data_IF_670358020742
#
_entry.id   IF_670358020742
#
_cell.length_a   1.000
_cell.length_b   1.000
_cell.length_c   1.000
_cell.angle_alpha   90.00
_cell.angle_beta   90.00
_cell.angle_gamma   90.00
#
_symmetry.space_group_name_H-M   'P 1'
#
loop_
_entity.id
_entity.type
_entity.pdbx_description
1 polymer ?
#
# COMPACT_ATOMS: atom_id res chain seq x y z
N UNK A 1 -29.07 4.68 -1.82
CA UNK A 1 -29.12 5.05 -0.46
C UNK A 1 -30.14 6.69 -1.11
N UNK A 2 -28.90 7.33 -2.00
CA UNK A 2 -29.46 8.47 -2.46
C UNK A 2 -30.38 8.67 -3.58
N UNK A 3 -31.49 7.30 -4.14
CA UNK A 3 -32.93 7.77 -4.23
C UNK A 3 -33.83 7.79 -3.44
N UNK A 4 -33.26 7.23 -1.94
CA UNK A 4 -34.21 7.37 -0.71
C UNK A 4 -34.26 8.99 -0.49
N UNK A 5 -33.84 8.80 -0.35
CA UNK A 5 -32.98 11.20 0.17
C UNK A 5 -34.06 11.50 -0.96
N UNK A 6 -33.88 11.42 -2.37
CA UNK A 6 -34.86 11.68 -3.49
C UNK A 6 -35.92 11.74 -2.84
N UNK A 7 -36.41 10.57 -2.96
CA UNK A 7 -38.09 9.67 -2.76
C UNK A 7 -38.46 10.91 -1.65
N UNK A 8 -37.45 10.84 -0.48
CA UNK A 8 -38.08 11.88 0.95
C UNK A 8 -38.26 12.97 0.71
N UNK A 9 -37.45 14.13 -0.14
CA UNK A 9 -37.62 15.12 -0.73
C UNK A 9 -38.48 15.42 -1.47
N UNK A 10 -38.94 14.46 -2.68
CA UNK A 10 -40.34 14.85 -3.61
C UNK A 10 -41.50 15.02 -2.83
N UNK A 11 -41.05 13.77 -1.79
CA UNK A 11 -42.43 13.62 -0.94
C UNK A 11 -43.01 15.14 0.03
N UNK A 12 -41.59 14.99 0.77
CA UNK A 12 -41.80 16.31 1.17
C UNK A 12 -42.21 18.03 0.64
N UNK A 13 -41.65 18.15 -0.64
CA UNK A 13 -42.01 18.86 -1.39
C UNK A 13 -43.57 18.53 -1.63
N UNK A 14 -44.27 17.78 -1.68
CA UNK A 14 -45.36 17.67 -2.32
C UNK A 14 -46.36 17.75 -0.77
N UNK A 15 -46.34 17.65 -0.04
CA UNK A 15 -46.29 18.18 1.32
C UNK A 15 -46.71 19.75 1.63
N UNK A 16 -45.55 19.78 1.27
CA UNK A 16 -45.08 21.56 1.55
C UNK A 16 -46.43 22.50 0.37
N UNK A 17 -46.30 22.16 -0.96
CA UNK A 17 -47.38 22.38 -1.76
C UNK A 17 -48.32 22.38 -1.42
N UNK A 18 -49.40 21.31 -0.49
CA UNK A 18 -50.39 20.76 -0.22
C UNK A 18 -51.14 21.89 0.92
N UNK A 19 -49.81 21.78 1.89
CA UNK A 19 -50.42 22.82 3.39
C UNK A 19 -50.20 24.39 2.89
N UNK A 20 -49.19 25.02 1.31
CA UNK A 20 -49.74 25.87 0.96
C UNK A 20 -51.41 26.62 0.39
N UNK A 21 -51.66 25.46 -0.10
CA UNK A 21 -52.74 25.47 -0.87
C UNK A 21 -54.14 25.32 0.25
N UNK A 22 -54.16 24.85 1.49
CA UNK A 22 -54.81 24.87 3.14
C UNK A 22 -54.63 25.88 4.27
N UNK A 23 -53.63 26.81 4.02
CA UNK A 23 -53.28 27.58 4.85
C UNK A 23 -54.53 28.42 4.89
N UNK A 24 -55.24 28.91 4.05
CA UNK A 24 -56.53 29.85 4.43
C UNK A 24 -57.26 29.25 5.13
N UNK A 25 -57.60 27.91 5.36
CA UNK A 25 -58.55 26.92 6.11
C UNK A 25 -57.94 26.24 7.08
N UNK A 26 -56.85 26.38 7.39
CA UNK A 26 -56.10 25.06 8.46
C UNK A 26 -55.01 26.12 9.17
N UNK A 27 -55.06 26.42 10.45
CA UNK A 27 -54.29 27.12 10.64
C UNK A 27 -53.26 26.35 11.51
N UNK A 28 -53.12 25.33 11.57
CA UNK A 28 -51.88 24.05 11.94
C UNK A 28 -51.38 23.60 10.14
N UNK A 29 -51.50 24.05 9.01
CA UNK A 29 -51.16 23.98 7.79
C UNK A 29 -49.62 24.68 7.74
N UNK A 30 -49.46 25.80 8.41
CA UNK A 30 -47.85 26.51 8.73
C UNK A 30 -46.97 25.59 9.67
N UNK A 31 -47.20 24.85 10.31
CA UNK A 31 -46.49 24.03 11.31
C UNK A 31 -46.30 22.75 10.78
N UNK A 32 -46.98 22.22 9.51
CA UNK A 32 -46.49 21.16 9.08
C UNK A 32 -45.67 21.51 7.83
N UNK A 33 -45.99 22.31 7.18
CA UNK A 33 -44.65 22.96 6.30
C UNK A 33 -43.49 23.04 6.87
N UNK A 34 -43.36 23.80 8.00
CA UNK A 34 -42.04 23.27 8.80
C UNK A 34 -41.26 22.31 8.81
N UNK A 35 -42.24 21.19 9.33
CA UNK A 35 -41.97 19.98 9.55
C UNK A 35 -41.33 19.39 7.98
N UNK A 36 -42.36 19.55 7.23
CA UNK A 36 -41.59 18.97 5.82
C UNK A 36 -40.69 19.64 5.34
N UNK A 37 -40.33 21.20 5.81
CA UNK A 37 -39.32 21.91 5.06
C UNK A 37 -37.94 21.46 6.38
N UNK A 38 -37.84 20.78 7.29
CA UNK A 38 -36.93 20.01 8.01
C UNK A 38 -36.77 18.62 7.63
N UNK A 39 -37.55 17.68 7.12
CA UNK A 39 -37.20 16.64 6.05
C UNK A 39 -36.78 16.90 5.02
N UNK A 40 -37.08 17.86 4.47
CA UNK A 40 -35.73 18.54 2.92
C UNK A 40 -34.44 18.90 3.61
N UNK A 41 -34.28 19.43 4.28
CA UNK A 41 -32.96 19.51 5.33
C UNK A 41 -31.93 18.51 5.52
N UNK A 42 -32.87 17.85 6.10
CA UNK A 42 -32.45 16.08 6.62
C UNK A 42 -31.97 15.61 4.98
N UNK A 43 -33.00 15.29 4.23
CA UNK A 43 -32.88 14.51 3.13
C UNK A 43 -31.56 14.93 2.10
N UNK A 44 -31.67 16.77 2.23
CA UNK A 44 -30.56 16.95 1.40
C UNK A 44 -29.42 17.46 1.97
N UNK A 45 -29.00 16.75 3.44
CA UNK A 45 -28.01 17.03 4.28
C UNK A 45 -27.53 15.55 4.33
N UNK A 46 -28.22 14.23 4.49
CA UNK A 46 -27.84 12.88 3.88
C UNK A 46 -27.67 12.85 2.65
N UNK A 47 -28.17 13.23 1.76
CA UNK A 47 -27.68 13.11 0.65
C UNK A 47 -26.20 13.55 0.10
N UNK A 48 -26.18 15.07 0.71
CA UNK A 48 -24.54 15.40 0.73
C UNK A 48 -23.47 15.19 1.25
N UNK A 49 -24.15 14.33 2.27
CA UNK A 49 -23.31 13.38 3.07
C UNK A 49 -22.50 11.89 2.49
N UNK A 50 -23.90 11.88 2.18
CA UNK A 50 -23.92 10.03 1.09
C UNK A 50 -22.79 10.45 -0.16
N UNK A 51 -22.96 11.77 -0.96
CA UNK A 51 -22.13 11.71 -2.26
C UNK A 51 -20.80 12.32 -1.32
N UNK A 52 -20.21 12.39 -0.53
CA UNK A 52 -18.85 13.43 -0.39
C UNK A 52 -19.11 15.11 -0.57
N UNK A 53 -19.82 15.48 -1.42
CA UNK A 53 -19.71 16.67 -1.26
C UNK A 53 -19.38 17.94 0.12
N UNK A 54 -19.84 17.09 1.18
CA UNK A 54 -19.03 17.74 2.43
C UNK A 54 -17.75 17.14 2.99
N UNK A 55 -17.11 16.80 1.74
CA UNK A 55 -15.76 16.28 2.05
C UNK A 55 -15.78 14.91 2.62
N UNK A 56 -16.34 14.13 2.11
CA UNK A 56 -16.57 12.76 2.89
C UNK A 56 -15.26 11.47 2.66
N UNK A 57 -15.06 11.27 3.64
CA UNK A 57 -13.85 10.20 3.50
C UNK A 57 -14.07 8.97 2.91
N UNK A 58 -15.04 8.36 2.75
CA UNK A 58 -15.85 7.27 2.60
C UNK A 58 -14.82 6.22 1.13
N UNK A 59 -14.74 7.45 0.07
CA UNK A 59 -14.10 6.80 -0.98
C UNK A 59 -12.57 6.30 -0.81
N UNK A 60 -11.92 7.31 0.26
CA UNK A 60 -10.46 7.52 0.24
C UNK A 60 -10.18 6.49 1.41
N UNK A 61 -10.91 6.19 2.37
CA UNK A 61 -11.05 5.49 3.80
C UNK A 61 -10.92 3.71 2.92
N UNK A 62 -12.18 3.79 1.92
CA UNK A 62 -12.11 2.52 1.00
C UNK A 62 -10.87 2.11 0.55
N UNK A 63 -10.54 3.10 -0.24
CA UNK A 63 -9.40 3.12 -0.90
C UNK A 63 -7.87 3.04 -0.84
N UNK A 64 -7.77 3.64 1.11
CA UNK A 64 -6.42 2.98 1.98
C UNK A 64 -6.65 1.35 2.33
N UNK A 65 -8.17 0.94 2.85
CA UNK A 65 -8.05 -0.03 3.33
C UNK A 65 -7.84 -1.01 2.27
N UNK A 66 -8.21 -1.03 0.86
CA UNK A 66 -7.81 -1.85 0.28
C UNK A 66 -6.14 -1.96 -0.25
N UNK A 67 -5.40 -0.54 0.04
CA UNK A 67 -4.42 -0.79 -0.13
C UNK A 67 -2.92 -1.22 1.03
N UNK A 68 -3.61 -1.08 2.53
CA UNK A 68 -3.55 -1.71 3.47
C UNK A 68 -3.00 -2.74 3.36
N UNK A 69 -4.65 -3.68 2.74
CA UNK A 69 -4.69 -5.62 2.54
C UNK A 69 -4.09 -5.60 1.31
N UNK A 70 -3.44 -5.26 0.71
CA UNK A 70 -2.34 -5.12 -0.26
C UNK A 70 -1.24 -5.57 0.67
N UNK A 71 -0.97 -4.55 1.12
CA UNK A 71 0.01 -4.46 1.63
C UNK A 71 0.86 -5.62 2.55
N UNK A 72 -0.42 -5.47 3.61
CA UNK A 72 -0.44 -6.55 4.79
C UNK A 72 -0.11 -8.16 3.54
N UNK A 73 -1.23 -8.12 2.94
CA UNK A 73 -0.85 -9.35 2.09
C UNK A 73 0.55 -9.61 1.42
N UNK A 74 1.43 -8.67 1.00
CA UNK A 74 2.76 -8.57 0.64
C UNK A 74 3.79 -8.81 1.45
N UNK A 75 3.51 -8.75 2.50
CA UNK A 75 4.03 -8.42 3.34
C UNK A 75 4.28 -9.97 4.66
N UNK A 76 2.99 -10.49 4.26
CA UNK A 76 2.66 -11.57 4.87
C UNK A 76 2.72 -12.86 4.29
N UNK A 77 2.76 -12.69 2.55
CA UNK A 77 3.16 -13.72 1.66
C UNK A 77 4.76 -14.10 1.41
N UNK A 78 5.62 -12.84 1.86
CA UNK A 78 7.09 -13.15 1.51
C UNK A 78 7.43 -13.44 3.44
N UNK A 79 7.38 -13.29 4.12
CA UNK A 79 7.36 -13.58 5.33
C UNK A 79 7.21 -14.81 5.64
N UNK A 80 6.22 -15.58 5.48
CA UNK A 80 6.14 -17.12 4.87
C UNK A 80 6.80 -17.49 4.32
N UNK A 81 7.28 -17.27 3.24
CA UNK A 81 8.28 -18.06 1.94
C UNK A 81 9.65 -17.67 2.77
N UNK A 82 9.94 -16.47 3.45
CA UNK A 82 11.11 -16.53 4.05
C UNK A 82 11.12 -17.51 4.99
N UNK A 83 10.38 -17.37 6.30
CA UNK A 83 10.36 -18.71 7.14
C UNK A 83 10.14 -19.83 6.97
N UNK A 84 9.53 -20.27 6.09
CA UNK A 84 10.18 -21.41 5.25
C UNK A 84 11.40 -21.73 4.64
N UNK A 85 12.24 -20.85 4.44
CA UNK A 85 13.31 -20.97 3.18
C UNK A 85 14.52 -20.84 4.01
N UNK A 86 14.63 -19.79 5.13
CA UNK A 86 15.74 -19.63 5.79
C UNK A 86 15.08 -19.50 7.39
N UNK A 87 14.76 -20.62 7.65
CA UNK A 87 14.57 -20.74 9.05
C UNK A 87 15.91 -20.30 9.95
N UNK A 88 15.16 -19.12 11.65
CA UNK A 88 16.48 -19.04 12.33
C UNK A 88 17.56 -17.77 12.28
N UNK A 89 17.15 -17.71 10.40
CA UNK A 89 18.04 -16.67 9.96
C UNK A 89 18.51 -14.62 10.91
N UNK A 90 19.10 -14.40 10.53
CA UNK A 90 19.19 -12.93 11.04
C UNK A 90 18.93 -11.81 10.67
N UNK A 91 17.50 -11.00 10.52
CA UNK A 91 17.27 -10.26 9.77
C UNK A 91 17.50 -8.77 10.39
N UNK A 92 17.32 -7.79 9.11
CA UNK A 92 17.41 -5.95 9.38
C UNK A 92 16.47 -5.68 8.16
N UNK A 93 15.87 -5.44 8.86
CA UNK A 93 14.73 -4.50 8.04
C UNK A 93 14.43 -3.20 7.66
N UNK A 94 14.68 -2.71 6.56
CA UNK A 94 15.33 -1.11 5.95
C UNK A 94 13.55 -0.46 5.48
N UNK A 95 13.52 0.51 6.16
CA UNK A 95 12.33 1.10 6.06
C UNK A 95 12.91 2.77 5.17
N UNK A 96 11.37 3.37 4.82
CA UNK A 96 11.30 5.01 4.67
C UNK A 96 11.36 5.43 6.09
N UNK A 97 11.94 6.75 5.96
CA UNK A 97 12.09 7.65 7.45
C UNK A 97 10.47 8.03 8.10
N UNK A 98 9.53 7.92 7.34
CA UNK A 98 8.28 8.54 7.64
C UNK A 98 7.04 7.25 7.55
N UNK A 99 7.75 5.82 7.89
CA UNK A 99 6.85 4.70 7.45
C UNK A 99 6.04 5.06 8.42
N UNK A 100 5.74 5.06 9.59
CA UNK A 100 4.69 5.29 10.70
C UNK A 100 3.40 6.41 10.32
N UNK A 101 3.86 7.74 9.36
CA UNK A 101 3.00 7.99 8.92
C UNK A 101 1.64 7.86 8.04
N UNK A 102 2.77 6.60 7.07
CA UNK A 102 1.26 6.31 5.96
C UNK A 102 1.00 5.18 6.89
N UNK A 103 -0.85 4.80 6.76
CA UNK A 103 -1.47 3.87 7.29
C UNK A 103 -1.05 2.69 6.85
N UNK A 104 -0.86 2.69 5.71
CA UNK A 104 -0.40 1.61 4.34
C UNK A 104 0.83 0.98 4.60
N UNK A 105 2.01 1.92 4.76
CA UNK A 105 3.49 1.52 5.03
C UNK A 105 3.52 0.92 6.45
N UNK A 106 2.49 1.59 7.56
CA UNK A 106 3.06 0.86 9.00
C UNK A 106 2.19 -0.25 9.35
N UNK A 107 0.99 -0.70 8.57
CA UNK A 107 0.56 -1.71 8.48
C UNK A 107 1.36 -3.02 7.81
N UNK A 108 1.99 -2.36 6.58
CA UNK A 108 2.81 -3.31 6.09
C UNK A 108 4.37 -3.91 6.69
N UNK A 109 4.53 -2.83 7.52
CA UNK A 109 6.03 -3.35 8.43
C UNK A 109 5.51 -3.91 9.59
N UNK A 110 4.48 -4.34 10.27
CA UNK A 110 3.56 -4.63 11.44
C UNK A 110 3.59 -5.90 11.09
N UNK A 111 3.02 -6.25 9.85
CA UNK A 111 2.37 -7.46 9.31
C UNK A 111 4.03 -8.04 9.26
N UNK A 112 4.83 -7.42 8.31
CA UNK A 112 6.18 -7.85 8.42
C UNK A 112 6.69 -8.62 9.15
N UNK A 113 6.75 -7.77 10.34
CA UNK A 113 8.18 -8.02 11.76
C UNK A 113 7.29 -9.06 12.36
N UNK A 114 5.66 -8.75 12.81
CA UNK A 114 5.16 -10.09 13.05
C UNK A 114 5.51 -11.48 12.49
N UNK A 115 4.95 -11.49 10.81
CA UNK A 115 4.93 -12.51 10.57
C UNK A 115 6.27 -13.21 10.53
N UNK A 116 7.57 -12.68 10.60
CA UNK A 116 9.00 -13.44 10.36
C UNK A 116 9.02 -13.53 12.24
N UNK A 117 8.74 -12.91 12.66
CA UNK A 117 9.14 -13.30 14.49
C UNK A 117 8.24 -14.81 14.49
N UNK A 118 7.24 -14.80 14.16
CA UNK A 118 5.86 -15.72 14.31
C UNK A 118 6.95 -17.10 13.54
N UNK A 119 7.14 -16.78 12.81
CA UNK A 119 8.36 -17.55 11.82
C UNK A 119 9.41 -17.92 12.64
N UNK A 120 9.92 -17.39 13.54
CA UNK A 120 11.43 -17.95 14.06
C UNK A 120 12.57 -17.09 13.42
N UNK A 121 12.13 -15.94 12.74
CA UNK A 121 13.36 -15.28 11.85
C UNK A 121 13.76 -14.38 13.12
N UNK A 122 14.95 -14.41 13.76
CA UNK A 122 15.57 -13.56 14.45
C UNK A 122 15.48 -11.96 13.54
N UNK A 123 15.15 -10.71 13.76
CA UNK A 123 14.57 -9.63 13.56
C UNK A 123 15.41 -9.11 13.92
N UNK A 124 16.68 -8.60 13.96
CA UNK A 124 17.59 -8.03 14.99
C UNK A 124 17.58 -6.11 15.06
N UNK A 125 16.85 -6.13 13.63
CA UNK A 125 16.34 -4.35 13.93
C UNK A 125 15.69 -3.64 12.95
N UNK A 126 15.42 -2.74 12.89
CA UNK A 126 14.58 -2.01 11.75
C UNK A 126 15.19 -0.97 11.96
N UNK A 127 15.78 -0.66 10.71
CA UNK A 127 16.10 0.88 10.26
C UNK A 127 15.69 1.76 9.03
N UNK A 128 15.38 2.89 9.84
CA UNK A 128 15.05 3.98 8.43
C UNK A 128 16.51 4.71 7.94
N UNK A 129 16.21 4.57 6.23
CA UNK A 129 17.02 5.48 5.43
C UNK A 129 17.34 6.53 5.94
N UNK A 130 18.61 7.24 6.01
CA UNK A 130 18.77 8.60 6.25
C UNK A 130 18.81 9.06 5.35
N UNK A 131 17.97 9.50 4.13
CA UNK A 131 18.32 10.61 3.65
C UNK A 131 17.88 12.14 3.97
N UNK A 132 18.98 12.36 2.85
CA UNK A 132 19.38 14.37 3.84
C UNK A 132 17.76 14.74 3.13
N UNK A 133 18.02 15.40 3.96
CA UNK A 133 16.61 16.16 3.70
C UNK A 133 16.81 17.28 2.77
N UNK A 134 15.62 17.83 1.55
CA UNK A 134 15.87 18.21 0.29
C UNK A 134 15.45 20.01 0.99
N UNK A 135 16.48 20.66 0.80
CA UNK A 135 16.02 22.14 0.55
C UNK A 135 15.21 22.73 0.34
N UNK A 136 13.77 23.68 0.90
CA UNK A 136 12.64 24.26 0.02
C UNK A 136 13.56 25.04 -1.07
N UNK A 137 14.58 25.51 -1.13
CA UNK A 137 14.84 26.05 -1.99
C UNK A 137 15.51 25.18 -3.35
N UNK A 138 15.90 24.31 -2.81
CA UNK A 138 16.90 23.21 -4.09
C UNK A 138 16.07 21.56 -3.60
N UNK A 139 14.68 21.47 -4.20
CA UNK A 139 14.34 20.15 -3.90
C UNK A 139 15.35 19.31 -4.14
N UNK A 140 15.38 17.81 -3.98
CA UNK A 140 16.33 16.86 -4.36
C UNK A 140 15.45 16.28 -4.22
N UNK A 141 14.97 15.37 -5.91
CA UNK A 141 13.87 14.56 -6.08
C UNK A 141 14.21 13.03 -5.47
N UNK A 142 13.76 12.34 -4.71
CA UNK A 142 13.61 11.42 -3.88
C UNK A 142 14.55 10.13 -4.47
N UNK A 143 14.09 10.22 -6.09
CA UNK A 143 15.05 9.12 -6.98
C UNK A 143 16.47 9.59 -7.17
N UNK A 144 16.90 10.73 -6.83
CA UNK A 144 18.46 11.35 -6.68
C UNK A 144 18.70 10.93 -5.24
N UNK A 145 17.82 11.20 -4.44
CA UNK A 145 18.80 11.30 -3.36
C UNK A 145 18.79 9.88 -2.58
N UNK A 146 18.20 8.42 -2.88
CA UNK A 146 18.59 7.37 -2.56
C UNK A 146 19.70 6.88 -3.47
N UNK A 147 20.55 6.98 -2.78
CA UNK A 147 22.13 6.92 -3.05
C UNK A 147 22.40 5.83 -2.24
N UNK A 148 23.77 5.17 -3.15
CA UNK A 148 24.28 3.83 -2.09
C UNK A 148 24.34 3.64 -0.98
N UNK A 149 25.03 5.05 -0.62
CA UNK A 149 25.70 5.42 0.41
C UNK A 149 24.71 5.13 1.69
N UNK A 150 23.75 5.58 1.52
CA UNK A 150 22.30 5.75 2.69
C UNK A 150 21.87 4.46 2.86
N UNK A 151 21.75 3.00 2.11
CA UNK A 151 21.78 1.65 2.04
C UNK A 151 23.37 0.94 2.85
N UNK A 152 24.43 1.48 2.45
CA UNK A 152 25.60 0.93 2.81
C UNK A 152 25.78 1.25 3.97
N UNK A 153 25.61 2.55 4.44
CA UNK A 153 25.84 3.17 5.81
C UNK A 153 25.11 1.27 7.26
N UNK A 154 23.60 1.37 6.19
CA UNK A 154 23.43 0.29 7.03
C UNK A 154 23.69 -1.25 7.00
N UNK A 155 23.99 -1.47 6.19
CA UNK A 155 24.74 -2.75 5.34
C UNK A 155 25.69 -3.09 6.29
N UNK A 156 27.30 -1.74 6.65
CA UNK A 156 28.33 -1.59 7.06
C UNK A 156 27.89 -2.00 8.61
N UNK A 157 27.00 -1.47 8.95
CA UNK A 157 26.63 -1.32 10.43
C UNK A 157 26.04 -3.04 11.30
N UNK A 158 24.97 -3.79 10.06
CA UNK A 158 24.66 -4.82 10.25
C UNK A 158 25.62 -6.15 9.35
N UNK A 159 26.66 -6.17 9.27
CA UNK A 159 27.20 -6.67 8.29
C UNK A 159 27.38 -8.39 8.58
N UNK A 160 26.81 -8.78 9.44
CA UNK A 160 26.61 -10.24 10.12
C UNK A 160 24.86 -10.78 9.46
N UNK A 161 24.04 -9.48 9.57
CA UNK A 161 22.39 -10.35 8.47
C UNK A 161 22.91 -11.13 7.34
N UNK A 162 21.97 -11.59 7.82
CA UNK A 162 21.78 -12.65 6.45
C UNK A 162 20.57 -12.29 5.52
N UNK A 163 19.73 -11.57 6.44
CA UNK A 163 18.42 -11.15 5.12
C UNK A 163 18.19 -9.72 5.68
N UNK A 164 18.75 -8.37 4.47
CA UNK A 164 18.36 -7.50 4.60
C UNK A 164 16.71 -7.06 4.02
N UNK A 165 15.92 -6.82 4.73
CA UNK A 165 14.08 -6.92 4.66
C UNK A 165 14.23 -5.44 4.07
N UNK A 166 14.54 -5.24 2.64
CA UNK A 166 14.23 -3.93 1.77
C UNK A 166 12.56 -3.40 1.68
N UNK A 167 11.57 -2.60 2.55
CA UNK A 167 10.83 -2.43 2.41
C UNK A 167 10.54 -0.95 1.89
N UNK A 168 11.60 0.07 1.54
CA UNK A 168 11.64 0.95 0.63
C UNK A 168 11.95 0.31 -0.99
N UNK A 169 12.14 1.66 -1.35
CA UNK A 169 12.42 1.12 -2.79
C UNK A 169 14.44 1.52 -2.75
N UNK A 170 14.80 0.10 -3.83
CA UNK A 170 16.12 0.35 -4.16
C UNK A 170 16.36 1.92 -4.90
N UNK A 171 17.76 1.96 -4.65
CA UNK A 171 18.30 2.92 -5.74
C UNK A 171 17.88 2.95 -7.00
N UNK A 172 17.36 4.30 -7.31
CA UNK A 172 16.58 4.12 -8.70
C UNK A 172 17.54 4.11 -9.71
N UNK A 173 18.84 4.91 -9.97
CA UNK A 173 20.39 5.36 -10.42
C UNK A 173 21.16 4.04 -10.39
N UNK A 174 20.90 3.80 -11.76
CA UNK A 174 21.53 2.40 -11.92
C UNK A 174 23.09 2.05 -11.56
N UNK A 175 23.58 3.40 -11.35
CA UNK A 175 25.08 3.75 -11.00
C UNK A 175 25.35 3.35 -9.27
N UNK A 176 23.89 3.93 -8.69
CA UNK A 176 23.93 3.85 -7.26
C UNK A 176 23.25 2.55 -7.06
N UNK A 177 22.90 1.93 -8.01
CA UNK A 177 22.37 0.43 -7.64
C UNK A 177 23.79 -0.34 -7.49
N UNK A 178 24.59 -0.19 -8.81
CA UNK A 178 25.28 -1.07 -8.35
C UNK A 178 26.68 -1.09 -7.51
N UNK A 179 26.59 0.23 -6.58
CA UNK A 179 27.28 0.59 -5.77
C UNK A 179 26.73 0.13 -4.71
N UNK A 180 25.91 -0.80 -4.50
CA UNK A 180 24.93 -1.25 -3.04
C UNK A 180 26.61 -2.48 -2.53
N UNK A 181 27.01 -2.41 -1.30
CA UNK A 181 28.35 -3.24 -0.82
C UNK A 181 27.59 -4.80 -0.85
N UNK A 182 26.28 -5.12 -0.73
CA UNK A 182 25.86 -5.97 -0.33
C UNK A 182 26.34 -6.97 -1.50
N UNK A 183 25.87 -6.30 -2.76
CA UNK A 183 26.52 -7.38 -3.99
C UNK A 183 27.82 -8.14 -4.22
N UNK A 184 28.88 -7.63 -3.26
CA UNK A 184 30.09 -8.42 -3.12
C UNK A 184 29.93 -9.35 -1.91
N UNK A 185 28.97 -9.82 -1.27
CA UNK A 185 28.63 -10.62 -0.17
C UNK A 185 28.46 -12.04 -0.69
N UNK A 186 28.34 -13.30 -0.12
CA UNK A 186 28.54 -14.27 -0.78
C UNK A 186 26.58 -14.34 -0.99
N UNK A 187 26.19 -14.72 -1.74
CA UNK A 187 24.49 -14.85 -1.88
C UNK A 187 23.93 -15.82 -0.94
N UNK A 188 24.91 -16.92 -0.43
CA UNK A 188 24.27 -18.08 0.81
C UNK A 188 24.68 -17.53 1.68
N UNK A 189 25.48 -16.86 2.03
CA UNK A 189 25.27 -16.08 3.57
C UNK A 189 24.32 -14.74 3.59
N UNK A 190 23.97 -13.82 2.60
CA UNK A 190 23.42 -12.75 2.88
C UNK A 190 23.11 -12.46 1.73
N UNK A 191 21.66 -12.10 1.92
CA UNK A 191 21.14 -11.29 0.38
C UNK A 191 19.63 -10.87 0.95
N UNK A 192 19.46 -10.29 0.12
CA UNK A 192 18.10 -9.14 -0.13
C UNK A 192 16.74 -9.81 -0.41
N UNK A 193 15.45 -8.95 0.68
CA UNK A 193 14.23 -9.70 0.48
C UNK A 193 13.51 -8.44 -0.11
N UNK A 194 13.20 -8.37 -1.35
CA UNK A 194 12.48 -6.64 -1.50
C UNK A 194 10.74 -7.06 -1.61
N UNK A 195 10.48 -6.64 -0.79
CA UNK A 195 8.73 -6.45 0.00
C UNK A 195 8.33 -5.42 -1.11
N UNK A 196 8.97 -4.35 -1.11
CA UNK A 196 8.56 -3.47 -2.10
C UNK A 196 9.53 -2.74 -3.26
N UNK A 197 9.51 -2.91 -4.27
CA UNK A 197 10.08 -2.33 -5.43
C UNK A 197 10.05 -2.85 -7.04
N UNK A 198 10.80 -2.20 -7.70
CA UNK A 198 10.74 -2.63 -9.08
C UNK A 198 11.75 -3.86 -9.18
N UNK A 199 11.07 -4.83 -9.94
CA UNK A 199 12.02 -5.50 -10.47
C UNK A 199 12.56 -5.65 -11.46
N UNK A 200 12.51 -4.79 -12.73
CA UNK A 200 12.76 -4.55 -13.82
C UNK A 200 14.10 -4.85 -14.15
N UNK A 201 15.24 -4.33 -13.36
CA UNK A 201 16.56 -4.34 -13.98
C UNK A 201 17.60 -5.51 -13.05
N UNK A 202 16.57 -5.98 -12.06
CA UNK A 202 17.28 -7.27 -11.08
C UNK A 202 17.10 -8.53 -11.14
N UNK A 203 16.65 -8.93 -12.61
CA UNK A 203 16.42 -10.28 -13.03
C UNK A 203 17.88 -11.35 -12.77
N UNK A 204 18.83 -10.49 -13.07
CA UNK A 204 20.49 -11.01 -12.86
C UNK A 204 20.74 -11.20 -10.99
N UNK A 205 20.47 -10.43 -10.42
CA UNK A 205 20.51 -10.47 -9.08
C UNK A 205 19.81 -11.71 -8.24
N UNK A 206 18.53 -11.55 -8.67
CA UNK A 206 17.30 -12.60 -8.77
C UNK A 206 18.37 -14.06 -8.75
N UNK A 207 18.70 -14.31 -10.06
CA UNK A 207 18.52 -15.68 -10.52
C UNK A 207 19.93 -16.08 -9.65
N UNK A 208 20.91 -14.88 -9.51
CA UNK A 208 22.27 -15.43 -8.80
C UNK A 208 22.49 -15.17 -6.86
N UNK A 209 20.62 -15.26 -6.95
CA UNK A 209 20.49 -15.10 -4.94
C UNK A 209 20.77 -14.34 -4.22
N UNK A 210 21.35 -13.30 -5.15
CA UNK A 210 21.53 -11.83 -4.39
C UNK A 210 20.36 -11.06 -3.82
N UNK A 211 19.06 -11.40 -4.72
CA UNK A 211 17.66 -11.10 -3.88
C UNK A 211 17.25 -12.54 -3.98
N UNK A 212 17.12 -13.04 -2.39
CA UNK A 212 16.49 -14.03 -2.22
C UNK A 212 14.86 -14.54 -2.47
N UNK A 213 14.31 -13.59 -2.50
CA UNK A 213 13.03 -13.29 -3.09
C UNK A 213 12.26 -12.04 -3.16
N UNK A 214 11.47 -11.43 -4.20
CA UNK A 214 10.90 -10.38 -4.05
C UNK A 214 9.61 -10.35 -4.64
N UNK A 215 8.51 -9.81 -4.43
CA UNK A 215 7.44 -9.26 -4.27
C UNK A 215 7.46 -8.46 -5.72
N UNK A 216 7.21 -8.59 -6.58
CA UNK A 216 7.06 -8.24 -8.46
C UNK A 216 5.57 -7.65 -8.40
N UNK A 217 5.37 -6.46 -8.59
CA UNK A 217 4.08 -6.33 -9.32
C UNK A 217 3.83 -6.63 -10.60
N UNK A 218 2.69 -6.86 -11.04
CA UNK A 218 2.36 -7.66 -12.45
C UNK A 218 2.18 -6.08 -12.91
N UNK A 219 2.27 -6.32 -14.26
CA UNK A 219 2.06 -5.30 -15.28
C UNK A 219 1.11 -4.71 -16.17
N UNK A 220 -0.20 -5.94 -15.62
CA UNK A 220 -1.40 -5.53 -16.42
C UNK A 220 -2.37 -5.06 -15.80
N UNK A 221 -3.52 -4.67 -16.41
CA UNK A 221 -4.57 -3.79 -15.71
C UNK A 221 -5.47 -4.50 -14.43
N UNK A 222 -5.42 -5.66 -14.03
CA UNK A 222 -5.62 -6.18 -12.81
C UNK A 222 -4.71 -5.49 -11.85
N UNK A 223 -3.44 -5.65 -11.70
CA UNK A 223 -2.47 -4.81 -11.16
C UNK A 223 -2.63 -3.66 -10.25
N UNK A 224 -3.46 -2.70 -11.09
CA UNK A 224 -4.44 -1.59 -9.82
C UNK A 224 -5.65 -1.28 -10.11
N UNK A 225 -6.61 -1.78 -9.82
CA UNK A 225 -8.03 -1.30 -10.19
C UNK A 225 -8.21 -0.87 -8.48
N UNK A 226 -8.62 0.75 -8.39
CA UNK A 226 -8.60 1.42 -7.06
C UNK A 226 -10.30 0.53 -6.76
N UNK A 227 -11.21 0.36 -8.00
CA UNK A 227 -12.67 0.12 -7.04
C UNK A 227 -12.64 -0.70 -7.12
N UNK A 228 -11.65 -1.89 -7.55
CA UNK A 228 -12.32 -3.28 -7.15
C UNK A 228 -11.37 -3.36 -5.64
N UNK A 229 -12.64 -4.17 -4.69
CA UNK A 229 -12.60 -4.06 -3.20
C UNK A 229 -11.32 -5.47 -3.38
N UNK A 230 -10.25 -5.50 -2.21
CA UNK A 230 -9.10 -6.58 -2.54
C UNK A 230 -9.84 -7.92 -1.32
N UNK A 231 -9.38 -8.58 -2.65
CA UNK A 231 -9.72 -10.22 -1.57
C UNK A 231 -9.52 -10.28 -0.04
N UNK A 232 -10.50 -10.47 0.36
CA UNK A 232 -10.53 -11.25 2.20
C UNK A 232 -8.97 -12.06 3.03
N UNK A 233 -8.96 -13.02 2.08
CA UNK A 233 -7.96 -13.88 2.09
C UNK A 233 -6.76 -13.43 1.30
N UNK A 234 -5.45 -13.43 2.62
CA UNK A 234 -3.89 -12.96 2.27
C UNK A 234 -3.71 -13.60 0.65
N UNK A 235 -3.78 -14.86 0.19
CA UNK A 235 -2.85 -15.52 -0.62
C UNK A 235 -3.70 -14.61 -2.00
N UNK A 236 -5.01 -14.57 -1.87
CA UNK A 236 -5.94 -14.02 -3.13
C UNK A 236 -5.35 -12.62 -3.01
N UNK A 237 -5.64 -12.08 -2.25
CA UNK A 237 -5.40 -10.52 -2.45
C UNK A 237 -3.73 -10.27 -3.37
N UNK A 238 -2.45 -11.46 -2.50
CA UNK A 238 -1.15 -10.93 -2.75
C UNK A 238 -1.59 -11.47 -4.56
N UNK A 239 -1.91 -12.77 -4.75
CA UNK A 239 -1.98 -12.94 -6.32
C UNK A 239 -2.94 -12.23 -7.44
N UNK A 240 -3.96 -11.44 -6.49
CA UNK A 240 -4.05 -10.06 -7.49
C UNK A 240 -3.00 -9.01 -8.16
N UNK A 241 -2.52 -8.44 -7.06
CA UNK A 241 -1.54 -7.55 -7.64
C UNK A 241 -0.07 -8.14 -7.62
N UNK A 242 0.47 -9.25 -7.57
CA UNK A 242 2.26 -9.33 -6.81
C UNK A 242 2.14 -10.86 -7.75
N UNK A 243 3.94 -11.09 -7.97
CA UNK A 243 3.94 -12.36 -8.51
C UNK A 243 4.99 -12.31 -7.26
N UNK A 244 5.60 -13.94 -6.78
CA UNK A 244 6.78 -13.89 -5.62
C UNK A 244 7.64 -14.30 -6.79
N UNK A 245 8.71 -13.62 -6.76
CA UNK A 245 9.97 -13.45 -7.91
C UNK A 245 10.94 -14.96 -6.72
N UNK A 246 11.51 -15.66 -7.25
CA UNK A 246 12.68 -16.46 -6.24
C UNK A 246 13.65 -16.78 -7.64
N UNK A 247 15.00 -17.32 -7.05
CA UNK A 247 16.10 -17.66 -7.54
C UNK A 247 15.56 -19.04 -8.38
N UNK A 248 14.79 -19.63 -8.21
CA UNK A 248 14.52 -20.37 -8.32
C UNK A 248 13.09 -20.61 -9.60
N UNK A 249 12.42 -19.87 -9.97
CA UNK A 249 11.01 -19.42 -10.28
C UNK A 249 11.53 -17.97 -11.38
N UNK A 250 12.53 -17.09 -11.07
CA UNK A 250 13.20 -15.79 -12.34
C UNK A 250 12.34 -16.36 -13.43
N UNK A 251 13.49 -17.19 -14.20
CA UNK A 251 13.15 -17.47 -15.65
C UNK A 251 11.87 -18.56 -16.23
N UNK A 252 10.98 -19.26 -15.52
CA UNK A 252 9.61 -19.22 -15.79
C UNK A 252 9.13 -17.72 -15.60
N UNK A 253 8.97 -17.33 -14.25
CA UNK A 253 8.96 -15.80 -14.37
C UNK A 253 8.86 -14.65 -15.77
N UNK A 254 9.65 -14.67 -15.84
CA UNK A 254 10.62 -14.03 -17.04
C UNK A 254 9.71 -14.30 -18.61
N UNK A 255 9.60 -15.25 -18.37
CA UNK A 255 8.85 -16.50 -19.74
C UNK A 255 7.26 -16.05 -19.55
N UNK A 256 6.54 -16.09 -19.00
CA UNK A 256 5.09 -16.02 -18.38
C UNK A 256 4.63 -14.12 -18.81
N UNK A 257 6.00 -13.56 -18.36
CA UNK A 257 5.46 -12.24 -18.12
C UNK A 257 6.72 -11.06 -18.32
N UNK A 258 6.10 -10.97 -20.01
CA UNK A 258 7.15 -10.56 -20.75
C UNK A 258 7.73 -8.86 -20.25
N UNK A 259 7.34 -8.20 -19.50
CA UNK A 259 7.09 -6.94 -19.04
C UNK A 259 7.98 -6.59 -17.98
N UNK A 260 7.84 -7.60 -16.79
CA UNK A 260 8.19 -7.48 -15.65
C UNK A 260 9.80 -7.52 -15.66
N UNK A 261 10.54 -7.29 -16.44
CA UNK A 261 12.12 -7.88 -16.61
C UNK A 261 12.24 -6.90 -17.86
N UNK A 262 13.81 -6.14 -18.01
CA UNK A 262 14.25 -6.09 -19.02
C UNK A 262 14.56 -6.94 -19.87
N UNK A 263 14.72 -6.53 -21.06
CA UNK A 263 14.71 -7.93 -22.29
C UNK A 263 16.58 -8.01 -22.59
#
# INVERSE_FOLDING_TARGET
MVYLYIALMVVALIGIVWCQKKQKVNPNAQAFAFVFLVLILVGAGGMLYETGIFGGDREMDKIISNEVRYAKARSQVLADYIGKTYPGQKAVIITEANVNQSPISKASLETMTAALTAAGINVSATEALNIPESSPENPVPLEVALTAKVYNDIFNKYKDANLYIIMSQLPFVGTELQKLSCWKNDPQKSRIILVNGEVFNLKGAIASGHIGAAAAMKTGPEAYDPEKTAPKETQAAFDTRYILVTPQNVKEVAEKNKDIFAK
#
